data_IF_727153082988
#
_entry.id   IF_727153082988
#
_cell.length_a   1.000
_cell.length_b   1.000
_cell.length_c   1.000
_cell.angle_alpha   90.00
_cell.angle_beta   90.00
_cell.angle_gamma   90.00
#
_symmetry.space_group_name_H-M   'P 1'
#
loop_
_entity.id
_entity.type
_entity.pdbx_description
1 polymer ?
#
# COMPACT_ATOMS: atom_id res chain seq x y z
N UNK A 1 -34.86 -45.58 15.20
CA UNK A 1 -33.65 -45.01 15.80
C UNK A 1 -32.94 -44.47 15.88
N UNK A 2 -31.39 -45.49 15.43
CA UNK A 2 -30.35 -44.81 15.14
C UNK A 2 -29.69 -44.60 14.35
N UNK A 3 -30.50 -44.23 12.83
CA UNK A 3 -29.72 -43.02 12.46
C UNK A 3 -30.22 -41.92 12.08
N UNK A 4 -31.47 -41.19 12.94
CA UNK A 4 -31.42 -39.46 13.75
C UNK A 4 -30.80 -39.10 14.93
N UNK A 5 -29.87 -40.13 15.51
CA UNK A 5 -29.11 -39.52 16.60
C UNK A 5 -27.39 -39.54 16.04
N UNK A 6 -27.10 -39.61 14.65
CA UNK A 6 -26.15 -39.77 13.69
C UNK A 6 -25.91 -38.35 13.10
N UNK A 7 -26.85 -37.91 13.04
CA UNK A 7 -27.13 -36.52 12.26
C UNK A 7 -27.24 -35.02 13.08
N UNK A 8 -27.39 -35.91 13.92
CA UNK A 8 -27.56 -34.85 15.01
C UNK A 8 -26.33 -34.48 15.57
N UNK A 9 -25.71 -35.22 15.90
CA UNK A 9 -24.11 -35.38 16.39
C UNK A 9 -23.28 -34.61 15.33
N UNK A 10 -23.26 -35.09 14.00
CA UNK A 10 -22.67 -34.27 13.24
C UNK A 10 -22.94 -33.21 13.00
N UNK A 11 -24.24 -32.16 13.01
CA UNK A 11 -24.41 -31.20 13.42
C UNK A 11 -23.59 -30.35 14.00
N UNK A 12 -23.74 -30.95 15.69
CA UNK A 12 -23.59 -29.85 16.82
C UNK A 12 -21.62 -30.11 16.51
N UNK A 13 -20.81 -30.93 16.02
CA UNK A 13 -19.72 -31.05 15.80
C UNK A 13 -19.07 -30.10 14.81
N UNK A 14 -19.86 -29.78 13.75
CA UNK A 14 -19.73 -29.06 12.43
C UNK A 14 -19.92 -27.37 13.32
N UNK A 15 -21.18 -26.94 14.22
CA UNK A 15 -21.32 -25.74 14.86
C UNK A 15 -20.00 -25.52 15.51
N UNK A 16 -19.71 -26.35 16.60
CA UNK A 16 -18.61 -26.51 17.35
C UNK A 16 -17.44 -25.83 16.56
N UNK A 17 -16.56 -26.37 15.46
CA UNK A 17 -15.58 -26.14 14.83
C UNK A 17 -15.98 -24.79 14.33
N UNK A 18 -17.53 -24.36 13.70
CA UNK A 18 -17.12 -23.42 12.76
C UNK A 18 -16.77 -22.39 14.01
N UNK A 19 -17.76 -22.74 15.39
CA UNK A 19 -17.58 -21.48 16.39
C UNK A 19 -16.07 -21.51 16.55
N UNK A 20 -15.11 -22.32 17.00
CA UNK A 20 -13.66 -22.21 16.77
C UNK A 20 -12.85 -21.86 15.71
N UNK A 21 -12.97 -21.56 14.95
CA UNK A 21 -12.80 -21.16 13.89
C UNK A 21 -12.77 -19.85 13.33
N UNK A 22 -14.16 -19.69 13.34
CA UNK A 22 -14.35 -17.85 14.13
C UNK A 22 -13.80 -17.04 15.42
N UNK A 23 -13.72 -17.62 16.56
CA UNK A 23 -12.85 -16.97 16.99
C UNK A 23 -11.41 -16.95 17.07
N UNK A 24 -10.96 -18.27 16.61
CA UNK A 24 -9.43 -18.01 16.11
C UNK A 24 -9.62 -17.21 15.27
N UNK A 25 -10.05 -17.03 13.76
CA UNK A 25 -10.02 -16.03 13.14
C UNK A 25 -9.72 -14.71 13.70
N UNK A 26 -11.09 -13.95 14.94
CA UNK A 26 -10.99 -13.03 15.47
C UNK A 26 -10.29 -12.81 16.40
N UNK A 27 -9.72 -13.86 17.13
CA UNK A 27 -8.51 -13.02 17.91
C UNK A 27 -7.36 -13.00 17.02
N UNK A 28 -6.76 -13.47 15.79
CA UNK A 28 -5.89 -13.18 15.01
C UNK A 28 -5.74 -11.59 14.24
N UNK A 29 -7.48 -11.98 14.05
CA UNK A 29 -7.03 -10.27 13.40
C UNK A 29 -7.35 -9.25 14.75
N UNK A 30 -7.49 -9.07 16.02
CA UNK A 30 -7.61 -8.40 16.75
C UNK A 30 -5.55 -8.35 17.28
N UNK A 31 -5.01 -9.75 17.08
CA UNK A 31 -3.29 -8.92 17.38
C UNK A 31 -2.94 -8.84 16.42
N UNK A 32 -3.13 -8.94 15.21
CA UNK A 32 -2.73 -8.01 13.95
C UNK A 32 -2.68 -6.76 14.10
N UNK A 33 -4.26 -6.28 14.35
CA UNK A 33 -5.01 -4.88 14.23
C UNK A 33 -3.82 -3.91 15.33
N UNK A 34 -3.38 -4.40 16.17
CA UNK A 34 -2.71 -3.93 17.23
C UNK A 34 -0.84 -3.32 16.94
N UNK A 35 -0.16 -4.46 15.94
CA UNK A 35 0.77 -4.19 15.57
C UNK A 35 0.66 -3.94 14.26
N UNK A 36 -0.38 -3.32 13.27
CA UNK A 36 -0.48 -2.49 12.48
C UNK A 36 -0.65 -0.82 12.69
N UNK A 37 -1.80 -0.65 14.08
CA UNK A 37 -1.61 0.76 14.39
C UNK A 37 -0.73 1.08 14.96
N UNK A 38 0.37 0.33 15.53
CA UNK A 38 1.83 0.33 16.25
C UNK A 38 2.48 1.16 14.89
N UNK A 39 2.54 0.47 13.83
CA UNK A 39 3.61 0.45 12.70
C UNK A 39 3.25 1.81 12.27
N UNK A 40 1.50 2.14 12.38
CA UNK A 40 0.92 3.10 11.28
C UNK A 40 1.38 4.76 12.22
N UNK A 41 1.00 4.22 13.61
CA UNK A 41 1.67 5.59 14.14
C UNK A 41 3.01 6.41 14.27
N UNK A 42 3.91 4.79 14.75
CA UNK A 42 5.64 4.59 14.62
C UNK A 42 5.83 5.54 12.98
N UNK A 43 5.35 5.23 11.61
CA UNK A 43 5.27 5.83 10.91
C UNK A 43 5.42 7.69 10.51
N UNK A 44 3.71 7.90 11.32
CA UNK A 44 3.97 9.69 11.24
C UNK A 44 4.58 10.21 12.20
N UNK A 45 5.20 9.18 13.12
CA UNK A 45 5.78 10.47 13.60
C UNK A 45 7.35 10.45 13.63
N UNK A 46 8.11 9.64 12.47
CA UNK A 46 9.48 9.51 11.83
C UNK A 46 8.84 10.48 10.44
N UNK A 47 7.77 10.63 9.72
CA UNK A 47 7.56 11.64 8.65
C UNK A 47 7.57 13.05 9.63
N UNK A 48 7.04 13.27 10.54
CA UNK A 48 7.03 15.02 11.36
C UNK A 48 8.21 15.01 11.53
N UNK A 49 9.14 13.81 12.50
CA UNK A 49 10.63 14.24 12.79
C UNK A 49 11.49 14.34 11.56
N UNK A 50 11.30 13.99 10.06
CA UNK A 50 12.17 13.91 9.49
C UNK A 50 11.97 15.30 8.54
N UNK A 51 10.51 16.02 8.44
CA UNK A 51 10.28 17.36 7.64
C UNK A 51 11.12 18.75 9.06
N UNK A 52 10.72 18.38 10.47
CA UNK A 52 11.56 18.94 11.27
C UNK A 52 12.73 19.01 11.25
N UNK A 53 13.82 18.37 10.54
CA UNK A 53 14.98 18.08 10.16
C UNK A 53 15.41 18.70 8.61
N UNK A 54 14.68 18.68 8.44
CA UNK A 54 14.93 19.62 6.52
C UNK A 54 14.66 20.97 7.03
N UNK A 55 13.80 21.78 8.05
CA UNK A 55 14.20 23.08 8.22
C UNK A 55 15.08 23.42 9.46
N UNK A 56 16.07 22.75 10.21
CA UNK A 56 16.97 22.86 10.23
C UNK A 56 18.40 22.90 9.69
N UNK A 57 18.50 22.16 8.90
CA UNK A 57 19.89 22.49 7.74
C UNK A 57 19.96 23.71 6.69
N UNK A 58 18.52 24.01 6.53
CA UNK A 58 18.49 25.33 5.81
C UNK A 58 19.05 26.99 6.45
N UNK A 59 19.75 26.71 7.58
CA UNK A 59 20.04 27.97 7.93
C UNK A 59 21.35 28.20 8.42
N UNK A 60 22.16 27.27 8.20
CA UNK A 60 23.79 27.17 8.62
C UNK A 60 24.69 27.73 7.60
N UNK A 61 24.71 27.74 6.52
CA UNK A 61 25.31 28.19 5.43
C UNK A 61 25.34 29.96 4.95
N UNK A 62 25.96 30.29 6.12
CA UNK A 62 27.04 31.92 5.51
C UNK A 62 27.99 32.15 6.45
N UNK A 63 29.32 31.73 6.12
CA UNK A 63 30.29 32.57 6.47
C UNK A 63 31.35 32.32 5.52
N UNK A 64 32.20 32.21 4.71
CA UNK A 64 33.68 32.74 4.61
C UNK A 64 35.09 32.81 5.34
N UNK A 65 35.60 32.28 4.46
CA UNK A 65 37.51 32.15 4.91
C UNK A 65 38.29 31.53 4.10
N UNK A 66 39.11 32.01 3.33
CA UNK A 66 40.45 31.67 2.86
C UNK A 66 41.64 32.02 3.56
N UNK A 67 42.09 30.54 3.02
CA UNK A 67 43.86 30.73 2.62
C UNK A 67 44.55 29.41 2.86
N UNK A 68 44.95 29.44 1.85
CA UNK A 68 47.24 29.10 1.24
C UNK A 68 47.77 28.73 2.06
N UNK A 69 48.63 27.73 0.90
CA UNK A 69 49.81 27.22 1.88
C UNK A 69 50.13 25.61 1.96
N UNK A 70 50.85 25.31 0.04
CA UNK A 70 52.06 24.53 -0.11
C UNK A 70 52.61 23.58 0.48
N UNK A 71 52.74 22.86 -0.21
CA UNK A 71 54.52 22.08 -0.53
C UNK A 71 54.29 20.88 0.19
N UNK A 72 55.02 19.80 -0.34
CA UNK A 72 55.98 18.82 -0.07
C UNK A 72 55.90 17.74 0.15
N UNK A 73 56.21 16.86 -1.57
CA UNK A 73 57.05 15.70 -2.04
C UNK A 73 57.87 14.82 -0.90
N UNK A 74 57.80 13.74 -1.58
CA UNK A 74 58.83 12.96 -1.68
C UNK A 74 58.19 11.10 -1.18
N UNK A 75 58.27 10.03 -2.18
CA UNK A 75 58.82 9.03 -2.75
C UNK A 75 59.58 8.18 -1.15
N UNK A 76 59.27 6.87 -1.41
CA UNK A 76 59.79 5.70 -1.91
C UNK A 76 59.32 4.85 -1.57
N UNK A 77 59.50 3.64 -2.94
CA UNK A 77 59.61 2.50 -3.05
C UNK A 77 59.93 1.37 -2.34
N UNK A 78 59.28 0.25 -2.61
CA UNK A 78 59.91 -0.96 -2.76
C UNK A 78 58.64 -2.20 -2.40
N UNK A 79 58.37 -3.09 -3.39
CA UNK A 79 58.55 -4.28 -3.16
C UNK A 79 58.64 -5.48 -2.44
N UNK A 80 57.56 -6.57 -2.56
CA UNK A 80 57.65 -7.91 -2.99
C UNK A 80 56.39 -8.99 -2.63
N UNK A 81 56.40 -9.62 -3.34
CA UNK A 81 55.69 -10.97 -3.14
C UNK A 81 54.49 -12.00 -2.69
N UNK A 82 54.05 -12.50 -3.63
CA UNK A 82 52.12 -12.89 -3.08
C UNK A 82 52.42 -13.89 -2.72
N UNK A 83 51.47 -14.18 -1.55
CA UNK A 83 50.35 -15.10 -1.10
C UNK A 83 48.63 -15.51 -1.44
N UNK A 84 48.88 -16.61 -2.80
CA UNK A 84 47.34 -17.17 -3.10
C UNK A 84 46.81 -17.90 -1.72
N UNK A 85 45.75 -16.78 -1.40
CA UNK A 85 45.03 -17.53 -0.97
C UNK A 85 43.21 -17.40 -1.29
N UNK A 86 43.22 -18.04 -2.34
CA UNK A 86 41.82 -17.75 -2.83
C UNK A 86 40.28 -18.42 -1.74
N UNK A 87 40.45 -17.52 -1.23
CA UNK A 87 38.63 -17.82 -0.19
C UNK A 87 37.69 -16.91 -0.97
N UNK A 88 37.35 -17.16 -2.04
CA UNK A 88 35.83 -17.14 -2.67
C UNK A 88 35.00 -17.12 -1.65
N UNK A 89 34.66 -16.10 -0.90
CA UNK A 89 33.42 -15.61 0.02
C UNK A 89 32.44 -15.17 -1.05
N UNK A 90 32.15 -15.85 -1.43
CA UNK A 90 30.42 -15.92 -2.17
C UNK A 90 29.38 -15.04 -0.90
N UNK A 91 29.90 -13.67 -0.72
CA UNK A 91 28.53 -13.09 -0.11
C UNK A 91 28.28 -12.96 -1.15
N UNK A 92 27.28 -13.70 -1.43
CA UNK A 92 25.87 -13.31 -1.93
C UNK A 92 24.96 -12.77 -1.13
N UNK A 93 24.85 -11.34 -0.49
CA UNK A 93 23.96 -10.94 0.06
C UNK A 93 22.73 -10.72 -0.64
N UNK A 94 21.95 -11.58 -0.32
CA UNK A 94 19.91 -10.72 -0.91
C UNK A 94 20.03 -9.82 -0.29
N UNK A 95 20.09 -8.87 -0.78
CA UNK A 95 19.57 -7.46 -1.01
C UNK A 95 18.34 -7.40 -0.91
N UNK A 96 17.75 -7.31 -0.14
CA UNK A 96 16.43 -7.19 -0.21
C UNK A 96 16.09 -6.59 -1.07
N UNK A 97 15.07 -6.85 -2.07
CA UNK A 97 14.43 -5.77 -2.94
C UNK A 97 13.69 -4.51 -2.10
N UNK A 98 13.69 -3.17 -2.89
CA UNK A 98 12.71 -2.14 -2.03
C UNK A 98 11.64 -2.43 -2.73
N UNK A 99 10.45 -2.20 -1.86
CA UNK A 99 9.07 -2.59 -1.69
C UNK A 99 8.20 -1.28 -2.00
N UNK A 100 7.09 -1.31 -3.01
CA UNK A 100 6.77 0.20 -3.09
C UNK A 100 5.33 -0.64 -3.15
N UNK A 101 3.44 -0.20 -2.94
CA UNK A 101 1.86 -0.25 -3.12
C UNK A 101 1.96 1.15 -3.90
N UNK A 102 1.41 0.33 -5.02
CA UNK A 102 0.37 1.45 -5.87
C UNK A 102 -0.69 1.46 -5.90
N UNK A 103 -1.51 1.95 -5.53
CA UNK A 103 -2.69 2.34 -4.80
C UNK A 103 -3.48 3.12 -5.51
N UNK A 104 -5.21 3.15 -5.85
CA UNK A 104 -6.13 4.03 -6.83
C UNK A 104 -7.29 3.60 -6.05
N UNK A 105 -7.63 4.89 -5.92
CA UNK A 105 -8.98 5.37 -5.31
C UNK A 105 -10.15 5.67 -6.29
N UNK A 106 -10.99 5.72 -5.57
CA UNK A 106 -12.27 6.43 -6.52
C UNK A 106 -12.85 5.34 -7.98
N UNK A 107 -12.36 4.11 -8.00
CA UNK A 107 -12.82 2.92 -8.85
C UNK A 107 -14.43 2.65 -8.60
N UNK A 108 -14.73 1.61 -9.69
CA UNK A 108 -13.71 1.43 -11.03
C UNK A 108 -14.70 2.35 -11.49
N UNK A 109 -13.91 2.92 -12.67
CA UNK A 109 -13.95 3.75 -14.07
C UNK A 109 -14.07 2.69 -15.43
N UNK A 110 -15.34 2.92 -15.93
CA UNK A 110 -15.94 2.04 -17.24
C UNK A 110 -14.87 2.15 -18.37
N UNK A 111 -14.05 3.14 -18.16
CA UNK A 111 -12.79 3.79 -19.22
C UNK A 111 -11.96 3.63 -19.07
N UNK A 112 -11.27 4.20 -18.04
CA UNK A 112 -9.78 4.44 -17.23
C UNK A 112 -9.30 3.12 -16.82
N UNK A 113 -10.31 2.12 -15.73
CA UNK A 113 -9.74 1.23 -15.51
C UNK A 113 -8.99 0.04 -16.17
N UNK A 114 -9.87 -0.32 -17.42
CA UNK A 114 -9.93 -1.79 -17.97
C UNK A 114 -8.31 -1.39 -18.36
N UNK A 115 -8.09 -0.06 -19.27
CA UNK A 115 -6.90 0.47 -19.33
C UNK A 115 -5.65 0.30 -18.89
N UNK A 116 -6.00 0.76 -17.48
CA UNK A 116 -4.75 0.49 -16.41
C UNK A 116 -4.39 -1.32 -16.08
N UNK A 117 -5.74 -1.78 -15.80
CA UNK A 117 -5.39 -3.65 -15.58
C UNK A 117 -4.66 -4.58 -16.87
N UNK A 118 -4.78 -3.71 -18.22
CA UNK A 118 -4.04 -4.31 -19.23
C UNK A 118 -2.55 -3.88 -19.03
N UNK A 119 -2.59 -2.36 -18.82
CA UNK A 119 -1.23 -2.20 -18.85
C UNK A 119 -0.38 -2.35 -17.51
N UNK A 120 -0.89 -3.10 -16.48
CA UNK A 120 -0.28 -3.43 -15.00
C UNK A 120 -0.45 -4.97 -15.32
N UNK A 121 -0.84 -5.42 -16.26
CA UNK A 121 -0.78 -7.00 -16.38
C UNK A 121 0.16 -7.22 -17.61
N UNK A 122 0.33 -6.16 -18.36
CA UNK A 122 1.54 -6.68 -18.79
C UNK A 122 2.72 -6.75 -18.48
N UNK A 123 2.79 -5.67 -17.43
CA UNK A 123 4.20 -5.55 -16.62
C UNK A 123 3.84 -7.03 -15.27
N UNK A 124 3.50 -7.14 -15.20
CA UNK A 124 3.08 -8.50 -14.66
C UNK A 124 3.32 -7.95 -13.12
N UNK A 125 2.16 -6.55 -12.92
CA UNK A 125 2.62 -5.61 -11.35
C UNK A 125 1.13 -6.09 -11.28
N UNK A 126 0.94 -5.91 -9.57
CA UNK A 126 -0.56 -6.31 -9.00
C UNK A 126 -0.20 -5.02 -8.42
N UNK A 127 -1.69 -4.13 -7.70
CA UNK A 127 -1.67 -3.09 -7.46
C UNK A 127 -2.57 -3.11 -6.36
N UNK A 128 -3.07 -1.79 -5.21
CA UNK A 128 -4.32 -2.23 -4.79
C UNK A 128 -5.50 -1.16 -5.32
N UNK A 129 -6.65 -1.50 -5.40
CA UNK A 129 -7.96 -0.43 -6.15
C UNK A 129 -8.97 -0.81 -4.44
N UNK A 130 -9.16 0.80 -3.97
CA UNK A 130 -9.83 1.30 -2.85
C UNK A 130 -11.23 1.57 -3.77
N UNK A 131 -12.39 0.75 -3.88
CA UNK A 131 -13.48 1.41 -4.86
C UNK A 131 -14.38 1.65 -4.18
N UNK A 132 -15.17 2.63 -4.73
CA UNK A 132 -16.34 3.33 -4.20
C UNK A 132 -17.60 2.45 -4.48
N UNK A 133 -18.27 2.35 -3.69
CA UNK A 133 -19.83 0.99 -3.74
C UNK A 133 -20.62 1.91 -4.84
N UNK A 134 -21.02 3.25 -5.00
CA UNK A 134 -21.51 3.67 -5.96
C UNK A 134 -20.98 3.74 -7.20
N UNK A 135 -19.49 3.17 -7.32
CA UNK A 135 -19.24 3.20 -8.72
C UNK A 135 -19.59 1.47 -9.36
N UNK A 136 -19.62 0.85 -8.15
CA UNK A 136 -19.64 -0.73 -8.78
C UNK A 136 -20.63 -1.20 -10.09
N UNK A 137 -21.73 -0.46 -9.26
CA UNK A 137 -23.07 -1.23 -10.42
C UNK A 137 -22.57 -0.91 -11.90
N UNK A 138 -22.81 -1.78 -12.52
CA UNK A 138 -22.71 -1.83 -14.10
C UNK A 138 -21.35 -2.28 -14.18
N UNK A 139 -20.25 -2.52 -13.23
CA UNK A 139 -18.74 -2.51 -13.55
C UNK A 139 -18.67 -4.03 -13.05
N UNK A 140 -19.20 -4.94 -12.57
CA UNK A 140 -18.87 -6.04 -11.93
C UNK A 140 -17.85 -6.79 -12.45
N UNK A 141 -17.97 -7.01 -13.64
CA UNK A 141 -16.79 -7.55 -14.51
C UNK A 141 -15.64 -6.95 -14.01
N UNK A 142 -15.78 -5.81 -14.56
CA UNK A 142 -14.04 -5.05 -13.74
C UNK A 142 -13.71 -5.19 -12.37
N UNK A 143 -14.47 -5.54 -11.36
CA UNK A 143 -13.87 -5.58 -10.10
C UNK A 143 -13.52 -7.40 -9.74
N UNK A 144 -14.41 -7.93 -10.94
CA UNK A 144 -14.32 -9.51 -10.95
C UNK A 144 -12.90 -9.75 -11.62
N UNK A 145 -12.65 -9.02 -12.86
CA UNK A 145 -11.15 -8.78 -13.49
C UNK A 145 -9.65 -8.26 -12.48
N UNK A 146 -10.22 -7.28 -11.38
CA UNK A 146 -9.05 -7.03 -10.39
C UNK A 146 -8.74 -8.21 -9.67
N UNK A 147 -9.83 -8.83 -9.08
CA UNK A 147 -9.84 -10.11 -8.49
C UNK A 147 -8.64 -11.49 -9.20
N UNK A 148 -9.14 -11.87 -10.33
CA UNK A 148 -8.65 -12.56 -10.88
C UNK A 148 -7.51 -12.56 -11.47
N UNK A 149 -6.99 -10.98 -11.72
CA UNK A 149 -5.55 -10.83 -12.05
C UNK A 149 -4.65 -10.46 -10.62
N UNK A 150 -5.37 -10.86 -9.79
CA UNK A 150 -4.15 -10.69 -8.17
C UNK A 150 -4.12 -9.50 -7.59
N UNK A 151 -5.21 -8.17 -8.10
CA UNK A 151 -5.50 -7.29 -7.14
C UNK A 151 -5.62 -7.16 -6.22
N UNK A 152 -5.57 -6.66 -4.89
CA UNK A 152 -6.19 -6.65 -3.95
C UNK A 152 -7.65 -4.98 -3.87
N UNK A 153 -8.49 -5.64 -3.16
CA UNK A 153 -9.71 -4.96 -3.52
C UNK A 153 -10.14 -4.48 -2.04
N UNK A 154 -9.67 -3.17 -1.66
CA UNK A 154 -10.44 -2.17 -0.92
C UNK A 154 -11.41 -1.32 -1.17
N UNK A 155 -11.84 -0.97 0.63
CA UNK A 155 -13.58 -0.54 0.54
C UNK A 155 -13.02 1.30 0.32
N UNK A 156 -13.57 2.22 -0.04
CA UNK A 156 -13.42 3.34 -0.45
C UNK A 156 -15.17 4.05 0.21
N UNK A 157 -15.51 3.94 0.85
CA UNK A 157 -16.89 3.96 0.84
C UNK A 157 -18.18 3.80 0.04
N UNK A 158 -19.28 3.92 0.21
CA UNK A 158 -20.13 4.02 -0.79
C UNK A 158 -20.12 5.70 -1.31
N UNK A 159 -20.22 6.11 -0.53
CA UNK A 159 -20.46 7.96 -1.22
C UNK A 159 -19.52 8.73 -1.40
N UNK A 160 -18.07 8.33 -0.88
CA UNK A 160 -16.83 9.19 -0.72
C UNK A 160 -17.24 10.10 0.40
N UNK A 161 -17.68 9.78 1.22
CA UNK A 161 -18.46 10.73 2.25
C UNK A 161 -17.21 10.74 3.38
N UNK A 162 -17.16 11.54 4.15
CA UNK A 162 -15.96 12.45 4.99
C UNK A 162 -16.01 11.79 6.30
N UNK A 163 -16.15 10.64 6.55
CA UNK A 163 -16.29 9.73 8.21
C UNK A 163 -16.30 10.33 9.18
N UNK A 164 -15.28 11.34 9.41
CA UNK A 164 -15.21 12.14 10.73
C UNK A 164 -16.17 13.08 10.86
N UNK A 165 -17.14 13.31 9.76
CA UNK A 165 -18.47 14.37 10.18
C UNK A 165 -19.73 13.30 9.80
N UNK A 166 -19.72 12.43 9.66
CA UNK A 166 -21.10 11.91 10.01
C UNK A 166 -21.27 10.75 11.13
N UNK A 167 -22.41 10.46 11.98
CA UNK A 167 -22.60 9.75 13.12
C UNK A 167 -21.55 8.17 12.38
N UNK A 168 -21.64 7.68 13.31
CA UNK A 168 -20.69 6.15 13.63
C UNK A 168 -21.56 5.28 12.53
N UNK A 169 -22.42 5.06 12.54
CA UNK A 169 -24.20 4.57 12.47
C UNK A 169 -23.93 4.54 10.80
N UNK A 170 -23.92 5.77 10.22
CA UNK A 170 -23.85 5.95 9.06
C UNK A 170 -22.55 5.71 8.34
N UNK A 171 -21.25 5.91 8.97
CA UNK A 171 -20.12 5.65 8.48
C UNK A 171 -20.29 3.97 8.48
N UNK A 172 -20.64 3.01 9.65
CA UNK A 172 -20.85 1.88 9.23
C UNK A 172 -21.70 1.99 7.99
N UNK A 173 -22.99 2.12 7.62
CA UNK A 173 -23.86 1.90 6.46
C UNK A 173 -23.07 1.74 4.99
N UNK A 174 -22.14 2.97 5.12
CA UNK A 174 -21.55 3.46 4.21
C UNK A 174 -20.16 2.78 3.31
N UNK A 175 -19.71 1.85 5.11
CA UNK A 175 -18.48 0.58 5.04
C UNK A 175 -19.09 -0.15 4.36
N UNK A 176 -20.12 -0.94 5.31
CA UNK A 176 -21.19 -2.17 4.97
C UNK A 176 -21.54 -2.64 4.04
N UNK A 177 -22.12 -1.45 3.24
CA UNK A 177 -22.70 -1.60 2.04
C UNK A 177 -21.79 -1.68 0.45
N UNK A 178 -20.89 -1.05 0.88
CA UNK A 178 -19.59 -1.17 -0.29
C UNK A 178 -19.11 -2.36 -0.22
N UNK A 179 -18.84 -3.12 1.41
CA UNK A 179 -18.27 -4.59 1.48
C UNK A 179 -19.45 -5.08 1.23
N UNK A 180 -20.13 -5.50 1.46
CA UNK A 180 -21.35 -6.11 0.31
C UNK A 180 -21.57 -6.71 -0.61
N UNK A 181 -21.23 -5.42 -1.61
CA UNK A 181 -21.28 -5.16 -2.72
C UNK A 181 -20.02 -6.21 -3.68
N UNK A 182 -18.73 -5.74 -2.94
CA UNK A 182 -17.35 -6.40 -3.57
C UNK A 182 -17.59 -7.85 -3.07
N UNK A 183 -18.49 -8.20 -1.93
CA UNK A 183 -18.34 -9.45 -1.22
C UNK A 183 -18.85 -10.36 -2.42
N UNK A 184 -20.46 -10.02 -3.30
CA UNK A 184 -21.43 -10.45 -4.07
C UNK A 184 -20.74 -10.56 -5.09
N UNK A 185 -19.87 -9.89 -5.51
CA UNK A 185 -18.67 -10.04 -6.67
C UNK A 185 -17.67 -10.85 -6.24
N UNK A 186 -17.18 -10.80 -5.75
CA UNK A 186 -15.87 -11.24 -5.68
C UNK A 186 -15.88 -12.63 -4.79
N UNK A 187 -17.16 -13.26 -3.77
CA UNK A 187 -16.77 -13.89 -2.80
C UNK A 187 -16.19 -13.72 -1.13
N UNK A 188 -15.29 -12.35 -1.36
CA UNK A 188 -14.25 -11.95 -0.42
C UNK A 188 -15.00 -10.86 0.39
N UNK A 189 -15.07 -10.70 1.37
CA UNK A 189 -14.81 -9.46 2.42
C UNK A 189 -13.81 -8.60 2.40
N UNK A 190 -13.76 -7.38 2.06
CA UNK A 190 -12.43 -6.45 2.29
C UNK A 190 -12.10 -6.49 3.52
N UNK A 191 -10.71 -6.78 3.86
CA UNK A 191 -10.07 -5.89 4.98
C UNK A 191 -9.56 -4.88 5.06
N UNK A 192 -9.29 -4.00 3.84
CA UNK A 192 -8.62 -3.03 4.17
C UNK A 192 -9.66 -1.55 3.73
N UNK A 193 -9.43 -0.82 4.05
CA UNK A 193 -10.28 0.32 3.96
C UNK A 193 -9.16 1.72 3.69
N UNK A 194 -9.62 2.64 2.78
CA UNK A 194 -8.86 4.31 2.69
C UNK A 194 -9.90 4.84 2.64
N UNK A 195 -9.74 6.09 3.82
CA UNK A 195 -11.19 6.76 4.29
C UNK A 195 -10.88 7.90 3.33
N UNK A 196 -11.85 8.23 2.79
CA UNK A 196 -12.14 9.48 1.89
C UNK A 196 -11.47 11.01 2.56
N UNK A 197 -10.59 11.64 1.91
CA UNK A 197 -9.69 12.55 2.42
C UNK A 197 -8.69 12.06 3.48
N UNK A 198 -8.76 11.17 3.37
CA UNK A 198 -7.64 10.56 4.68
C UNK A 198 -7.91 10.57 6.08
N UNK A 199 -9.28 11.24 6.50
CA UNK A 199 -10.12 11.62 7.64
C UNK A 199 -10.44 10.30 8.53
N UNK A 200 -9.96 9.93 9.27
CA UNK A 200 -10.26 8.33 9.87
C UNK A 200 -10.35 8.85 11.72
N UNK A 201 -11.55 8.45 12.23
CA UNK A 201 -11.95 8.86 13.49
C UNK A 201 -11.12 7.07 13.88
N UNK A 202 -10.69 7.29 15.20
CA UNK A 202 -9.76 5.95 15.70
C UNK A 202 -10.72 5.06 16.77
N UNK A 203 -11.53 5.72 16.31
CA UNK A 203 -12.51 4.66 17.45
C UNK A 203 -13.45 3.98 16.59
N UNK A 204 -13.48 4.19 15.16
CA UNK A 204 -13.91 3.64 13.87
C UNK A 204 -13.45 1.99 14.14
N UNK A 205 -12.47 2.12 14.06
CA UNK A 205 -11.66 0.90 14.64
C UNK A 205 -12.09 -0.20 14.48
N UNK A 206 -12.84 -0.54 15.86
CA UNK A 206 -13.51 -1.14 16.78
C UNK A 206 -15.16 -1.71 16.40
N UNK A 207 -15.15 -1.06 15.64
CA UNK A 207 -16.81 -0.51 14.99
C UNK A 207 -16.97 -1.56 13.86
N UNK A 208 -16.13 -1.61 12.95
CA UNK A 208 -16.19 -1.70 11.41
C UNK A 208 -15.06 -2.63 10.88
N UNK A 209 -14.25 -3.55 12.08
CA UNK A 209 -13.43 -4.10 11.72
C UNK A 209 -12.21 -4.53 10.82
N UNK A 210 -11.94 -3.20 10.02
CA UNK A 210 -10.85 -2.76 9.20
C UNK A 210 -10.26 -2.03 9.25
N UNK A 211 -8.79 -2.79 8.48
CA UNK A 211 -7.61 -1.50 8.54
C UNK A 211 -8.05 -0.50 8.10
N UNK A 212 -7.26 0.44 8.24
CA UNK A 212 -7.85 1.78 7.34
C UNK A 212 -5.44 1.49 7.07
N UNK A 213 -6.35 1.88 5.81
CA UNK A 213 -4.78 2.48 5.03
C UNK A 213 -4.77 4.30 4.25
N UNK A 214 -3.73 4.71 4.97
CA UNK A 214 -3.27 6.24 4.29
C UNK A 214 -1.87 5.98 3.28
N UNK A 215 -1.59 6.97 2.83
CA UNK A 215 -0.55 6.70 1.50
C UNK A 215 0.48 7.12 2.22
N UNK A 216 1.88 7.78 1.93
CA UNK A 216 3.16 8.11 2.01
C UNK A 216 3.49 9.47 1.05
N UNK A 217 3.36 8.82 -0.27
CA UNK A 217 3.01 10.04 -1.72
C UNK A 217 1.74 9.85 -2.52
N UNK A 218 1.21 11.38 -2.25
CA UNK A 218 -0.09 11.86 -3.13
C UNK A 218 0.56 12.89 -4.29
N UNK A 219 0.10 11.95 -5.60
CA UNK A 219 1.06 12.47 -6.57
C UNK A 219 0.56 13.21 -7.37
N UNK A 220 -0.94 13.79 -6.66
CA UNK A 220 -1.64 15.34 -6.83
C UNK A 220 -2.13 14.60 -8.39
N UNK A 221 -2.81 13.43 -9.13
CA UNK A 221 -2.76 13.10 -10.30
C UNK A 221 -4.29 13.91 -10.62
N UNK A 222 -5.24 13.55 -9.46
CA UNK A 222 -6.35 14.20 -9.77
C UNK A 222 -7.19 16.02 -9.64
N UNK A 223 -5.58 16.52 -9.28
CA UNK A 223 -5.26 17.78 -9.61
C UNK A 223 -4.97 18.30 -10.37
N UNK A 224 -3.40 17.86 -10.97
CA UNK A 224 -2.84 18.37 -11.83
C UNK A 224 -3.32 17.99 -12.95
N UNK A 225 -3.67 16.73 -13.37
CA UNK A 225 -4.19 15.84 -14.59
C UNK A 225 -3.15 15.62 -15.89
N UNK A 226 -1.40 16.14 -15.29
CA UNK A 226 -0.18 16.44 -15.98
C UNK A 226 0.43 15.04 -16.15
N UNK A 227 0.95 14.64 -16.91
CA UNK A 227 2.09 13.22 -16.34
C UNK A 227 3.41 13.84 -15.70
N UNK A 228 3.96 14.77 -16.22
CA UNK A 228 5.37 15.59 -15.90
C UNK A 228 5.57 15.73 -14.67
N UNK A 229 3.91 16.60 -14.18
CA UNK A 229 3.75 16.56 -12.52
C UNK A 229 3.97 15.41 -11.23
N UNK A 230 3.02 14.61 -12.33
CA UNK A 230 2.70 13.34 -11.41
C UNK A 230 4.45 12.71 -10.95
N UNK A 231 5.09 12.82 -12.04
CA UNK A 231 6.28 12.11 -12.38
C UNK A 231 7.21 12.72 -10.89
N UNK A 232 7.01 13.64 -11.66
CA UNK A 232 8.32 14.78 -11.06
C UNK A 232 7.73 14.25 -9.50
N UNK A 233 7.02 14.25 -8.76
CA UNK A 233 6.35 14.05 -7.36
C UNK A 233 6.83 12.54 -7.05
N UNK A 234 6.40 11.31 -7.53
CA UNK A 234 7.00 10.24 -7.28
C UNK A 234 8.64 10.02 -7.43
N UNK A 235 9.26 10.51 -8.57
CA UNK A 235 10.63 10.78 -8.19
C UNK A 235 11.42 11.58 -6.99
N UNK A 236 10.82 12.35 -6.70
CA UNK A 236 11.18 13.37 -5.26
C UNK A 236 10.60 13.11 -4.19
N UNK A 237 9.58 11.87 -4.23
CA UNK A 237 8.89 11.62 -2.78
C UNK A 237 9.02 10.03 -2.68
N UNK A 238 9.20 9.19 -3.67
CA UNK A 238 9.24 7.57 -3.94
C UNK A 238 10.59 6.80 -2.36
N UNK A 239 10.38 6.53 -1.89
CA UNK A 239 11.24 5.83 -0.70
C UNK A 239 10.65 4.40 -0.58
N UNK A 240 11.64 3.01 -0.13
CA UNK A 240 11.17 2.10 0.10
C UNK A 240 10.14 1.97 1.03
N UNK A 241 8.91 0.83 0.89
CA UNK A 241 7.82 1.07 1.69
C UNK A 241 6.91 2.15 1.52
N UNK A 242 6.91 3.03 0.51
CA UNK A 242 5.98 4.06 0.33
C UNK A 242 5.06 3.33 -0.28
N UNK A 243 3.58 3.79 0.47
CA UNK A 243 2.28 3.69 -0.30
C UNK A 243 1.77 4.36 -1.19
N UNK A 244 1.67 4.89 -2.17
CA UNK A 244 1.71 5.82 -3.47
C UNK A 244 0.21 5.87 -3.90
N UNK A 245 -0.37 6.95 -3.44
CA UNK A 245 -1.92 7.32 -4.09
C UNK A 245 -2.10 7.64 -5.74
N UNK A 246 -2.88 7.59 -6.36
CA UNK A 246 -3.36 7.50 -7.16
C UNK A 246 -4.94 7.59 -7.58
N UNK A 247 -5.46 7.60 -8.78
CA UNK A 247 -7.20 7.56 -9.28
C UNK A 247 -6.73 7.01 -10.69
N UNK A 248 -7.73 6.20 -10.79
CA UNK A 248 -8.39 5.65 -12.19
C UNK A 248 -9.06 6.44 -12.66
N UNK A 249 -9.33 7.45 -12.66
CA UNK A 249 -10.48 8.76 -13.79
C UNK A 249 -9.77 9.35 -14.62
N UNK A 250 -8.47 9.33 -14.72
CA UNK A 250 -8.11 10.09 -16.13
C UNK A 250 -6.91 9.27 -17.09
N UNK A 251 -7.05 10.03 -18.31
CA UNK A 251 -6.05 9.39 -18.86
C UNK A 251 -4.42 9.80 -18.66
N UNK A 252 -4.18 10.71 -18.49
CA UNK A 252 -3.25 11.23 -18.05
C UNK A 252 -2.75 10.25 -16.12
N UNK A 253 -3.84 9.99 -15.47
CA UNK A 253 -3.41 9.13 -14.23
C UNK A 253 -3.18 8.01 -14.88
N UNK A 254 -3.78 7.29 -16.16
CA UNK A 254 -2.97 5.64 -16.39
C UNK A 254 -2.04 5.82 -17.20
N UNK A 255 -1.88 7.30 -17.62
CA UNK A 255 -0.44 7.21 -18.64
C UNK A 255 0.54 7.09 -17.49
N UNK A 256 0.70 8.29 -16.23
CA UNK A 256 1.48 8.45 -15.26
C UNK A 256 1.69 7.51 -15.01
N UNK A 257 1.08 6.11 -14.30
CA UNK A 257 0.90 5.09 -13.35
C UNK A 257 1.72 3.54 -14.12
N UNK A 258 1.31 3.88 -15.48
CA UNK A 258 2.07 2.54 -16.03
C UNK A 258 3.47 3.17 -16.36
N UNK A 259 4.13 4.38 -16.65
CA UNK A 259 5.55 4.93 -16.38
C UNK A 259 5.82 4.92 -15.33
N UNK A 260 5.21 5.21 -14.08
CA UNK A 260 5.78 4.92 -12.43
C UNK A 260 6.42 3.48 -12.22
N UNK A 261 5.33 2.79 -12.65
CA UNK A 261 5.99 1.32 -13.05
C UNK A 261 7.19 0.69 -13.35
N UNK A 262 7.32 1.79 -14.92
CA UNK A 262 8.13 1.27 -15.61
C UNK A 262 9.56 1.63 -14.84
N UNK A 263 9.85 3.23 -14.28
CA UNK A 263 10.25 3.94 -13.86
C UNK A 263 10.58 2.61 -12.25
N UNK A 264 10.50 2.38 -11.51
CA UNK A 264 10.37 1.85 -10.26
C UNK A 264 11.02 0.72 -10.37
N UNK A 265 10.92 -0.13 -11.80
CA UNK A 265 11.25 -1.28 -12.07
C UNK A 265 12.85 -1.10 -12.48
N UNK A 266 13.15 0.04 -12.91
CA UNK A 266 14.21 0.30 -13.47
C UNK A 266 15.22 0.79 -12.34
N UNK A 267 14.35 1.18 -11.41
CA UNK A 267 15.32 1.21 -10.21
C UNK A 267 15.07 0.35 -8.59
N UNK A 268 14.70 -0.79 -9.41
CA UNK A 268 14.84 -2.09 -8.66
C UNK A 268 13.60 -2.49 -7.49
N UNK A 269 12.61 -1.66 -7.52
CA UNK A 269 11.51 -1.82 -6.97
C UNK A 269 10.64 -2.70 -7.44
N UNK A 270 10.03 -3.50 -6.41
CA UNK A 270 8.99 -4.35 -6.51
C UNK A 270 7.73 -4.22 -5.64
N UNK A 271 6.76 -3.76 -6.67
CA UNK A 271 5.36 -4.06 -6.97
C UNK A 271 4.34 -5.01 -5.76
N UNK A 272 3.98 -4.33 -4.65
CA UNK A 272 3.46 -5.55 -3.68
C UNK A 272 1.99 -4.61 -3.70
N UNK A 273 0.87 -5.52 -3.26
CA UNK A 273 0.01 -5.17 -3.01
C UNK A 273 0.14 -4.33 -1.13
N UNK A 274 -0.95 -3.61 -0.92
CA UNK A 274 -0.99 -3.00 1.08
C UNK A 274 -0.55 -4.23 1.78
N UNK A 275 -1.57 -5.34 1.63
CA UNK A 275 -1.39 -6.03 2.58
C UNK A 275 -0.32 -6.81 2.72
N UNK A 276 0.68 -7.08 1.81
CA UNK A 276 2.24 -7.47 1.46
C UNK A 276 2.92 -6.80 1.78
N UNK A 277 2.84 -5.37 1.47
CA UNK A 277 3.64 -4.27 2.38
C UNK A 277 3.95 -4.07 3.93
N UNK A 278 2.49 -4.24 4.51
CA UNK A 278 2.07 -4.03 5.59
C UNK A 278 2.78 -5.52 6.79
N UNK A 279 1.81 -6.50 6.20
CA UNK A 279 1.88 -7.35 7.02
C UNK A 279 2.79 -8.73 5.77
N UNK A 280 4.20 -8.29 6.48
CA UNK A 280 5.35 -9.18 5.44
C UNK A 280 5.17 -10.62 5.91
#
# INVERSE_FOLDING_TARGET
MKRKIGHLVMCVEFGVLAILLARFCAVRIGENAEGIRDFLVQKKENTESSSKNTEKEAASDKVIGASDGRDGRAEDALEDVPGDTSEDTLEGGCQEKKKVALTFDDGPSSKYTPLLLEGLKERGVHATFFLMGKNIEGKEVLVKQMQEEGHLIGNHTYNHVQLDKISKEAAKEEIETTNQEIYEITGVYPAWLRPPYGEWRKNLDFYVGMFPVLWDVDTLDWKSKNVDSIMRIVKNEVEDGAVILMHDAYQSSVDAALQIVDLLMEEGYEFVTVDKLILP
#
